data_IF_533007952290
#
_entry.id   IF_533007952290
#
_cell.length_a   1.000
_cell.length_b   1.000
_cell.length_c   1.000
_cell.angle_alpha   90.00
_cell.angle_beta   90.00
_cell.angle_gamma   90.00
#
_symmetry.space_group_name_H-M   'P 1'
#
loop_
_entity.id
_entity.type
_entity.pdbx_description
1 polymer ?
#
# COMPACT_ATOMS: atom_id res chain seq x y z
N UNK A 1 12.87 -7.01 -1.17
CA UNK A 1 13.99 -7.21 0.17
C UNK A 1 13.15 -5.88 1.14
N UNK A 2 13.01 -4.79 1.14
CA UNK A 2 12.65 -3.76 2.48
C UNK A 2 12.09 -4.39 3.02
N UNK A 3 10.84 -4.67 2.40
CA UNK A 3 9.70 -5.28 3.43
C UNK A 3 10.38 -6.14 4.17
N UNK A 4 10.96 -7.19 3.72
CA UNK A 4 11.22 -8.02 4.67
C UNK A 4 12.33 -7.57 6.30
N UNK A 5 13.06 -6.57 5.41
CA UNK A 5 13.70 -5.80 6.41
C UNK A 5 12.99 -4.94 8.01
N UNK A 6 12.07 -3.91 6.89
CA UNK A 6 10.53 -3.72 7.70
C UNK A 6 9.94 -4.92 8.63
N UNK A 7 9.85 -5.82 8.17
CA UNK A 7 9.32 -7.11 9.10
C UNK A 7 9.90 -6.79 10.46
N UNK A 8 11.53 -7.43 9.89
CA UNK A 8 12.39 -7.84 11.04
C UNK A 8 12.23 -6.70 12.14
N UNK A 9 12.27 -5.18 11.66
CA UNK A 9 12.34 -4.14 12.33
C UNK A 9 11.12 -4.10 13.37
N UNK A 10 9.59 -4.59 12.96
CA UNK A 10 8.74 -4.49 14.05
C UNK A 10 8.51 -5.97 14.59
N UNK A 11 9.13 -6.78 14.16
CA UNK A 11 9.55 -8.13 15.46
C UNK A 11 10.57 -7.52 16.66
N UNK A 12 11.20 -6.91 16.22
CA UNK A 12 12.25 -6.45 17.48
C UNK A 12 11.51 -5.35 18.44
N UNK A 13 10.26 -5.01 17.90
CA UNK A 13 9.03 -4.29 18.13
C UNK A 13 8.17 -5.33 19.27
N UNK A 14 7.96 -6.39 18.85
CA UNK A 14 7.38 -7.34 19.19
C UNK A 14 6.08 -6.87 18.46
N UNK A 15 6.08 -6.49 17.35
CA UNK A 15 4.89 -6.48 16.50
C UNK A 15 4.57 -7.07 15.03
N UNK A 16 3.60 -7.92 15.28
CA UNK A 16 3.50 -8.71 13.78
C UNK A 16 2.36 -7.78 12.64
N UNK A 17 3.15 -7.42 11.59
CA UNK A 17 1.87 -6.59 10.76
C UNK A 17 1.59 -7.45 9.68
N UNK A 18 1.93 -9.10 9.54
CA UNK A 18 1.34 -9.71 8.82
C UNK A 18 1.54 -9.65 7.45
N UNK A 19 2.95 -8.82 7.37
CA UNK A 19 3.25 -9.12 5.58
C UNK A 19 3.25 -10.47 4.68
N UNK A 20 3.30 -10.15 3.53
CA UNK A 20 3.53 -10.85 2.88
C UNK A 20 4.42 -10.78 1.01
N UNK A 21 5.89 -10.49 1.78
CA UNK A 21 6.68 -10.43 0.69
C UNK A 21 7.24 -11.88 0.10
N UNK A 22 6.53 -12.32 -0.48
CA UNK A 22 6.53 -13.01 -1.70
C UNK A 22 7.83 -13.24 -2.45
N UNK A 23 8.21 -14.74 -2.71
CA UNK A 23 9.37 -14.86 -3.75
C UNK A 23 9.39 -14.13 -5.05
N UNK A 24 10.45 -13.40 -4.93
CA UNK A 24 10.63 -12.61 -6.63
C UNK A 24 12.48 -12.39 -6.50
N UNK A 25 12.63 -13.42 -7.46
CA UNK A 25 13.89 -13.33 -7.85
C UNK A 25 14.25 -12.87 -9.29
N UNK A 26 15.09 -11.93 -9.99
CA UNK A 26 15.60 -11.72 -11.32
C UNK A 26 17.03 -13.24 -11.78
N UNK A 27 16.30 -13.62 -13.06
CA UNK A 27 17.10 -15.14 -13.07
C UNK A 27 17.82 -14.69 -14.77
N UNK A 28 17.43 -13.11 -15.12
CA UNK A 28 18.07 -12.62 -16.07
C UNK A 28 17.86 -11.78 -16.76
N UNK A 29 18.26 -10.76 -18.06
CA UNK A 29 17.63 -9.67 -18.53
C UNK A 29 16.23 -9.99 -18.48
N UNK A 30 15.68 -9.19 -18.30
CA UNK A 30 13.89 -8.92 -18.27
C UNK A 30 13.26 -10.40 -17.78
N UNK A 31 13.85 -11.64 -17.12
CA UNK A 31 13.45 -12.22 -16.82
C UNK A 31 13.72 -12.74 -15.47
N UNK A 32 12.57 -13.41 -14.58
CA UNK A 32 12.31 -13.78 -13.51
C UNK A 32 11.55 -14.91 -13.03
N UNK A 33 11.31 -15.11 -11.88
CA UNK A 33 10.24 -16.10 -11.27
C UNK A 33 9.75 -15.44 -10.27
N UNK A 34 8.23 -15.36 -9.77
CA UNK A 34 8.02 -14.59 -8.84
C UNK A 34 6.67 -15.74 -8.32
N UNK A 35 6.52 -15.81 -6.96
CA UNK A 35 5.95 -16.87 -6.52
C UNK A 35 4.67 -16.35 -6.08
N UNK A 36 3.74 -17.56 -6.42
CA UNK A 36 2.32 -17.53 -6.32
C UNK A 36 1.77 -17.36 -5.32
N UNK A 37 1.17 -16.79 -4.58
CA UNK A 37 0.80 -16.86 -3.39
C UNK A 37 -1.09 -17.27 -3.19
N UNK A 38 -0.99 -18.55 -3.13
CA UNK A 38 -2.06 -19.43 -2.90
C UNK A 38 -3.69 -19.05 -2.46
N UNK A 39 -4.77 -18.93 -2.94
CA UNK A 39 -6.12 -18.72 -2.80
C UNK A 39 -6.21 -17.07 -2.37
N UNK A 40 -5.92 -16.17 -3.42
CA UNK A 40 -5.75 -14.29 -3.68
C UNK A 40 -6.16 -14.11 -4.46
N UNK A 41 -6.79 -13.39 -4.72
CA UNK A 41 -7.81 -12.52 -5.40
C UNK A 41 -7.46 -10.89 -5.83
N UNK A 42 -7.00 -9.98 -7.06
CA UNK A 42 -6.70 -9.08 -6.77
C UNK A 42 -8.40 -8.30 -6.16
N UNK A 43 -7.90 -7.31 -5.70
CA UNK A 43 -9.19 -6.10 -5.59
C UNK A 43 -9.85 -5.47 -6.39
N UNK A 44 -9.38 -5.48 -7.69
CA UNK A 44 -9.72 -4.90 -9.02
C UNK A 44 -10.92 -6.41 -9.25
N UNK A 45 -10.51 -7.78 -8.99
CA UNK A 45 -11.51 -8.67 -9.76
C UNK A 45 -12.36 -8.86 -8.58
N UNK A 46 -12.32 -8.38 -7.29
CA UNK A 46 -13.32 -9.10 -6.35
C UNK A 46 -14.36 -7.29 -6.85
N UNK A 47 -13.99 -6.10 -6.87
CA UNK A 47 -15.10 -5.21 -7.07
C UNK A 47 -15.88 -5.42 -8.42
N UNK A 48 -14.78 -6.36 -10.20
CA UNK A 48 -15.52 -6.19 -10.82
C UNK A 48 -16.31 -7.58 -10.84
N UNK A 49 -16.25 -8.60 -10.22
CA UNK A 49 -17.34 -9.57 -10.08
C UNK A 49 -18.32 -9.62 -9.33
N UNK A 50 -18.87 -8.20 -8.79
CA UNK A 50 -19.92 -7.33 -8.24
C UNK A 50 -20.17 -6.42 -9.21
N UNK A 51 -19.91 -5.46 -9.66
CA UNK A 51 -20.77 -4.26 -10.18
C UNK A 51 -19.88 -4.31 -12.01
N UNK A 52 -19.49 -5.56 -12.02
CA UNK A 52 -18.73 -5.47 -13.57
C UNK A 52 -17.26 -4.82 -13.77
N UNK A 53 -17.53 -4.16 -15.33
CA UNK A 53 -15.90 -3.64 -15.78
C UNK A 53 -16.56 -2.07 -15.62
N UNK A 54 -16.90 -1.77 -14.65
CA UNK A 54 -17.87 -0.37 -14.48
C UNK A 54 -16.99 0.33 -13.18
N UNK A 55 -16.68 2.03 -13.43
CA UNK A 55 -15.77 2.13 -12.53
C UNK A 55 -16.43 2.59 -11.67
N UNK A 56 -17.80 2.11 -11.12
CA UNK A 56 -18.63 1.92 -9.98
C UNK A 56 -18.37 1.42 -8.38
N UNK A 57 -17.15 1.56 -7.90
CA UNK A 57 -16.72 0.55 -6.71
C UNK A 57 -17.80 0.63 -5.93
N UNK A 58 -17.94 -0.02 -5.00
CA UNK A 58 -18.97 -0.24 -3.94
C UNK A 58 -18.08 -0.42 -2.94
N UNK A 59 -18.11 -0.28 -1.75
CA UNK A 59 -17.78 -0.08 -0.12
C UNK A 59 -18.20 -1.95 0.31
N UNK A 60 -19.23 -2.56 0.41
CA UNK A 60 -19.44 -3.56 1.19
C UNK A 60 -18.64 -4.52 0.37
N UNK A 61 -18.28 -4.74 -1.19
CA UNK A 61 -17.88 -5.63 -1.87
C UNK A 61 -17.04 -6.80 -1.61
N UNK A 62 -15.94 -6.30 -0.89
CA UNK A 62 -14.64 -6.69 -0.08
C UNK A 62 -14.93 -7.48 1.15
N UNK A 63 -15.95 -7.12 1.98
CA UNK A 63 -16.37 -7.78 3.23
C UNK A 63 -17.19 -8.82 2.95
N UNK A 64 -18.30 -8.50 1.82
CA UNK A 64 -19.19 -9.76 1.63
C UNK A 64 -18.31 -10.76 0.88
N UNK A 65 -17.00 -10.27 0.29
CA UNK A 65 -16.56 -11.48 -0.53
C UNK A 65 -15.74 -12.40 0.94
N UNK A 66 -15.14 -11.61 1.28
CA UNK A 66 -14.29 -12.09 2.62
C UNK A 66 -15.09 -13.03 3.93
N UNK A 67 -16.28 -12.30 3.67
CA UNK A 67 -18.00 -13.14 4.58
C UNK A 67 -17.87 -14.72 3.57
N UNK A 68 -17.77 -14.40 2.81
CA UNK A 68 -18.28 -16.05 1.89
C UNK A 68 -17.12 -16.67 1.85
N UNK A 69 -15.44 -16.45 2.16
CA UNK A 69 -14.47 -17.34 2.33
C UNK A 69 -14.49 -17.56 3.46
N UNK A 70 -15.27 -17.13 4.24
CA UNK A 70 -15.15 -17.61 5.70
C UNK A 70 -16.36 -17.41 6.23
N UNK A 71 -17.49 -18.58 6.30
CA UNK A 71 -18.38 -18.68 5.94
C UNK A 71 -18.39 -18.98 8.34
N UNK A 72 -17.44 -19.19 9.09
CA UNK A 72 -17.45 -19.69 9.90
C UNK A 72 -17.07 -17.94 10.93
N UNK A 73 -17.99 -17.65 11.73
CA UNK A 73 -17.72 -16.30 12.40
C UNK A 73 -16.47 -16.13 13.18
N UNK A 74 -15.60 -17.22 13.53
CA UNK A 74 -14.45 -16.92 14.39
C UNK A 74 -13.56 -17.05 13.27
N UNK A 75 -13.68 -17.65 12.37
CA UNK A 75 -12.88 -17.49 11.09
C UNK A 75 -13.02 -16.44 10.09
N UNK A 76 -13.93 -15.98 10.02
CA UNK A 76 -13.84 -14.39 9.69
C UNK A 76 -13.58 -12.93 10.55
N UNK A 77 -13.75 -13.43 12.01
CA UNK A 77 -13.37 -12.36 12.82
C UNK A 77 -11.68 -12.56 12.58
N UNK A 78 -10.97 -13.68 12.72
CA UNK A 78 -9.35 -14.20 12.90
C UNK A 78 -9.35 -13.49 10.87
N UNK A 79 -10.26 -13.22 9.66
CA UNK A 79 -9.28 -12.78 8.54
C UNK A 79 -9.39 -11.22 8.61
N UNK A 80 -10.70 -10.59 9.41
CA UNK A 80 -10.88 -9.51 9.25
C UNK A 80 -9.71 -8.78 10.29
N UNK A 81 -9.37 -9.51 11.40
CA UNK A 81 -8.07 -9.16 11.83
C UNK A 81 -6.42 -8.75 11.55
N UNK A 82 -6.57 -10.20 10.72
CA UNK A 82 -5.53 -10.03 9.68
C UNK A 82 -5.29 -8.82 8.50
N UNK A 83 -6.79 -8.68 8.23
CA UNK A 83 -6.76 -7.35 7.34
C UNK A 83 -6.32 -6.13 7.86
N UNK A 84 -6.66 -6.33 9.18
CA UNK A 84 -6.67 -4.76 9.82
C UNK A 84 -4.61 -4.69 10.01
N UNK A 85 -4.07 -5.64 10.20
CA UNK A 85 -2.80 -6.05 10.60
C UNK A 85 -2.01 -5.95 9.07
N UNK A 86 -2.18 -6.58 8.24
CA UNK A 86 -1.68 -6.31 6.65
C UNK A 86 -2.01 -5.08 6.35
N UNK A 87 -3.21 -4.74 6.09
CA UNK A 87 -3.65 -3.19 5.86
C UNK A 87 -2.73 -2.01 6.21
N UNK A 88 -2.62 -1.69 7.66
CA UNK A 88 -1.49 -1.57 8.39
C UNK A 88 -0.32 -1.44 8.19
N UNK A 89 -0.14 -2.61 8.16
CA UNK A 89 1.70 -2.87 7.71
C UNK A 89 1.93 -2.10 6.67
N UNK A 90 1.20 -2.47 4.81
CA UNK A 90 1.35 -2.11 3.97
C UNK A 90 1.17 -0.26 3.62
N UNK A 91 -0.15 0.27 4.41
CA UNK A 91 -0.01 1.39 4.25
C UNK A 91 1.59 2.36 4.90
N UNK A 92 1.73 1.87 6.41
CA UNK A 92 2.88 2.39 6.42
C UNK A 92 4.34 1.97 5.64
N UNK A 93 4.35 0.80 5.41
CA UNK A 93 5.61 0.32 4.28
C UNK A 93 5.53 0.97 2.96
N UNK A 94 4.51 1.19 2.35
CA UNK A 94 4.46 1.95 1.12
C UNK A 94 4.10 3.16 1.27
N UNK A 95 4.05 4.11 2.33
CA UNK A 95 4.28 5.32 2.20
C UNK A 95 5.75 5.39 2.76
N UNK A 96 6.62 4.75 3.56
CA UNK A 96 7.61 5.36 3.38
C UNK A 96 8.20 5.27 2.64
N UNK A 97 8.31 4.13 1.70
CA UNK A 97 9.10 3.56 0.73
C UNK A 97 8.17 4.64 -0.78
N UNK A 98 7.55 5.64 -0.49
CA UNK A 98 7.17 6.19 -1.88
C UNK A 98 6.51 5.61 -2.64
N UNK A 99 6.06 4.18 -2.71
CA UNK A 99 5.28 3.32 -3.83
C UNK A 99 3.60 3.93 -4.34
N UNK A 100 3.97 4.72 -4.85
CA UNK A 100 2.10 5.52 -5.14
C UNK A 100 1.47 5.06 -6.92
N UNK A 101 2.28 4.54 -7.31
CA UNK A 101 1.44 3.38 -9.01
C UNK A 101 0.50 2.40 -8.34
N UNK A 102 -0.75 2.92 -6.69
CA UNK A 102 -1.40 1.78 -6.18
C UNK A 102 -2.53 1.89 -6.88
N UNK A 103 -3.13 1.07 -7.56
CA UNK A 103 -4.39 0.80 -8.18
C UNK A 103 -4.75 -0.61 -7.54
N UNK A 104 -6.32 -0.72 -7.56
CA UNK A 104 -6.78 -1.88 -7.02
C UNK A 104 -5.76 -3.49 -7.77
N UNK A 105 -5.53 -2.99 -9.28
CA UNK A 105 -5.09 -4.60 -9.75
C UNK A 105 -3.80 -4.69 -9.01
N UNK A 106 -3.09 -3.83 -8.45
CA UNK A 106 -1.76 -4.23 -7.94
C UNK A 106 -1.60 -4.32 -5.96
N UNK A 107 -3.25 -4.67 -5.54
CA UNK A 107 -3.51 -4.85 -4.13
C UNK A 107 -3.83 -6.42 -4.14
N UNK A 108 -3.51 -6.86 -3.76
CA UNK A 108 -4.34 -8.35 -3.98
C UNK A 108 -5.06 -8.76 -1.75
N UNK A 109 -5.73 -9.56 -2.13
CA UNK A 109 -6.24 -10.24 -0.87
C UNK A 109 -6.20 -11.76 -0.92
N UNK A 110 -5.82 -12.70 0.59
CA UNK A 110 -5.64 -13.95 0.61
C UNK A 110 -7.28 -14.17 0.86
N UNK A 111 -8.01 -15.19 0.91
CA UNK A 111 -9.17 -15.99 1.42
C UNK A 111 -9.09 -15.83 3.29
N UNK A 112 -7.60 -15.66 3.57
CA UNK A 112 -7.42 -15.62 5.02
C UNK A 112 -7.70 -14.26 5.77
N UNK A 113 -8.06 -13.29 4.57
CA UNK A 113 -7.50 -12.02 4.96
C UNK A 113 -6.61 -11.22 4.85
N UNK A 114 -5.25 -11.60 4.63
CA UNK A 114 -3.93 -11.72 4.81
C UNK A 114 -4.12 -10.10 2.96
N UNK A 115 -4.08 -8.96 3.20
CA UNK A 115 -3.90 -7.69 2.43
C UNK A 115 -2.32 -8.01 2.31
N UNK A 116 -2.20 -7.86 0.50
CA UNK A 116 -0.62 -7.37 0.12
C UNK A 116 0.04 -7.03 -1.77
N UNK A 117 0.67 -6.14 -0.79
CA UNK A 117 0.80 -5.47 -2.43
C UNK A 117 1.41 -6.17 -3.60
N UNK A 118 1.28 -6.24 -4.60
CA UNK A 118 2.56 -6.74 -5.84
C UNK A 118 2.64 -5.70 -7.13
N UNK A 119 3.43 -6.22 -7.93
CA UNK A 119 4.40 -5.35 -8.76
C UNK A 119 4.35 -4.20 -8.11
N UNK A 120 5.96 -3.94 -7.52
CA UNK A 120 6.40 -2.98 -7.34
C UNK A 120 7.82 -2.42 -8.02
N UNK A 121 6.81 -2.32 -9.44
CA UNK A 121 8.07 -1.65 -10.59
C UNK A 121 7.65 -0.23 -10.94
N UNK A 122 7.20 0.57 -9.61
CA UNK A 122 7.25 2.01 -9.21
C UNK A 122 7.84 2.22 -7.94
N UNK A 123 9.26 3.20 -7.50
CA UNK A 123 9.27 3.22 -5.96
C UNK A 123 10.05 4.60 -5.85
N UNK A 124 9.69 4.93 -4.62
CA UNK A 124 10.05 6.03 -4.42
C UNK A 124 9.87 7.56 -5.33
N UNK A 125 8.69 8.05 -5.69
CA UNK A 125 8.18 9.02 -6.65
C UNK A 125 8.59 9.66 -7.72
N UNK A 126 9.06 8.24 -8.47
CA UNK A 126 9.74 8.89 -9.67
C UNK A 126 8.58 8.28 -10.68
N UNK A 127 7.52 8.86 -10.83
CA UNK A 127 6.19 9.27 -11.05
C UNK A 127 6.29 10.01 -12.56
N UNK A 128 6.33 9.01 -13.35
CA UNK A 128 5.80 10.03 -14.98
C UNK A 128 4.97 10.96 -15.07
N UNK A 129 5.09 12.44 -14.99
CA UNK A 129 4.45 13.85 -15.05
C UNK A 129 3.60 13.26 -16.20
N UNK A 130 2.13 13.40 -16.51
CA UNK A 130 1.15 13.52 -17.55
C UNK A 130 1.35 14.92 -17.81
N UNK A 131 2.18 15.35 -19.07
CA UNK A 131 1.21 16.89 -19.86
C UNK A 131 1.56 18.06 -18.55
N UNK A 132 2.47 17.73 -17.43
CA UNK A 132 2.62 18.81 -16.34
C UNK A 132 1.55 19.00 -15.39
N UNK A 133 0.34 17.95 -15.55
CA UNK A 133 -0.70 17.77 -14.38
C UNK A 133 -0.18 17.52 -12.85
N UNK A 134 -0.37 17.65 -12.21
CA UNK A 134 0.24 17.11 -11.02
C UNK A 134 -1.36 15.98 -10.95
N UNK A 135 -1.21 14.63 -11.11
CA UNK A 135 -2.27 13.76 -10.72
C UNK A 135 -2.41 13.90 -9.14
N UNK A 136 -3.87 13.69 -8.87
CA UNK A 136 -4.43 13.48 -7.46
C UNK A 136 -3.53 12.37 -6.58
N UNK A 137 -3.12 12.67 -5.70
CA UNK A 137 -1.98 11.57 -5.09
C UNK A 137 -3.09 11.14 -3.47
N UNK A 138 -2.86 10.18 -3.45
CA UNK A 138 -2.99 9.47 -2.03
C UNK A 138 -1.64 9.23 -0.83
N UNK A 139 -1.04 9.22 -0.01
CA UNK A 139 0.35 9.03 0.51
C UNK A 139 0.10 7.32 0.72
N UNK A 140 -1.10 6.57 0.80
CA UNK A 140 -1.47 5.40 0.88
C UNK A 140 -2.67 4.80 0.03
N UNK A 141 -2.67 3.65 -0.31
CA UNK A 141 -3.90 3.09 -0.44
C UNK A 141 -5.13 2.67 0.68
N UNK A 142 -5.99 3.26 1.01
CA UNK A 142 -6.92 2.89 2.11
C UNK A 142 -8.49 3.35 1.53
N UNK A 143 -8.97 2.85 0.59
CA UNK A 143 -10.35 3.12 0.12
C UNK A 143 -11.49 2.86 0.60
N UNK A 144 -12.63 3.57 0.93
CA UNK A 144 -13.70 2.83 1.09
C UNK A 144 -14.30 1.54 1.44
N UNK A 145 -13.96 0.52 0.72
CA UNK A 145 -13.93 -0.58 1.04
C UNK A 145 -13.01 -1.50 2.10
N UNK A 146 -11.97 -0.94 2.25
CA UNK A 146 -11.26 -1.55 3.15
C UNK A 146 -11.70 -0.57 4.49
N UNK A 147 -12.25 0.41 4.45
CA UNK A 147 -12.81 0.88 5.79
C UNK A 147 -13.79 0.38 6.28
N UNK A 148 -15.04 -0.29 5.47
CA UNK A 148 -16.06 -1.02 5.50
C UNK A 148 -15.46 -2.61 5.74
N UNK A 149 -14.23 -2.88 5.61
CA UNK A 149 -13.93 -4.58 5.98
C UNK A 149 -13.58 -4.09 7.58
N UNK A 150 -13.31 -3.32 7.81
CA UNK A 150 -12.82 -2.76 9.59
C UNK A 150 -14.40 -1.84 10.26
N UNK A 151 -15.42 -1.76 9.58
CA UNK A 151 -16.29 -1.28 9.86
C UNK A 151 -17.08 0.20 10.19
N UNK A 152 -16.24 0.43 9.13
CA UNK A 152 -16.46 1.91 8.87
C UNK A 152 -16.75 2.43 8.04
N UNK A 153 -17.69 3.52 8.24
CA UNK A 153 -18.86 3.60 6.70
C UNK A 153 -18.42 5.50 6.91
N UNK A 154 -18.20 5.97 6.08
CA UNK A 154 -17.86 7.47 6.14
C UNK A 154 -16.67 7.71 7.10
N UNK A 155 -17.25 9.05 7.64
CA UNK A 155 -16.50 10.11 8.72
C UNK A 155 -16.41 9.17 10.26
N UNK A 156 -17.03 7.98 10.48
CA UNK A 156 -17.29 7.62 11.46
C UNK A 156 -16.17 6.65 11.95
N UNK A 157 -16.13 6.43 13.06
CA UNK A 157 -14.71 5.29 13.88
C UNK A 157 -15.51 3.96 13.87
N UNK A 158 -14.82 3.16 14.62
CA UNK A 158 -14.97 1.95 15.07
C UNK A 158 -13.81 1.20 15.76
N UNK A 159 -14.15 -0.18 16.02
CA UNK A 159 -13.43 -0.76 17.11
C UNK A 159 -12.01 -1.31 16.21
N UNK A 160 -12.28 -1.97 14.98
CA UNK A 160 -11.04 -2.01 14.15
C UNK A 160 -10.19 -1.09 13.32
N UNK A 161 -11.12 -0.10 12.99
CA UNK A 161 -10.56 1.27 12.78
C UNK A 161 -9.63 2.22 14.20
N UNK A 162 -9.88 2.26 15.16
CA UNK A 162 -9.04 2.93 16.07
C UNK A 162 -7.89 1.62 15.84
N UNK A 163 -8.36 0.24 16.30
CA UNK A 163 -7.12 -1.00 16.51
C UNK A 163 -6.24 -0.51 15.04
N UNK A 164 -6.78 -0.02 14.01
CA UNK A 164 -5.68 0.03 12.27
C UNK A 164 -4.64 0.94 12.86
N UNK A 165 -5.73 2.00 13.24
CA UNK A 165 -4.94 3.57 13.35
C UNK A 165 -3.80 3.60 14.28
N UNK A 166 -3.91 2.93 15.84
CA UNK A 166 -2.93 2.13 16.68
C UNK A 166 -1.50 1.48 16.26
N UNK A 167 -2.13 0.77 15.56
CA UNK A 167 -1.13 -0.29 14.61
C UNK A 167 -0.50 0.57 13.57
N UNK A 168 -0.96 1.09 12.95
CA UNK A 168 -0.12 2.16 11.82
C UNK A 168 0.94 3.43 12.85
N UNK A 169 0.54 4.04 13.56
CA UNK A 169 1.26 4.72 14.20
C UNK A 169 2.19 3.59 14.96
N UNK A 170 2.06 2.73 15.78
CA UNK A 170 3.47 1.88 16.63
C UNK A 170 4.28 1.58 15.20
N UNK A 171 3.62 0.89 14.46
CA UNK A 171 4.65 0.46 13.01
C UNK A 171 5.56 1.40 12.39
N UNK A 172 4.85 2.71 12.03
CA UNK A 172 5.53 3.91 11.77
C UNK A 172 6.88 4.36 12.72
N UNK A 173 6.25 4.63 14.08
CA UNK A 173 7.30 4.68 15.11
C UNK A 173 8.42 3.91 15.25
N UNK A 174 7.81 2.78 15.04
CA UNK A 174 8.92 1.93 15.05
C UNK A 174 9.68 1.55 13.88
N UNK A 175 9.66 2.22 12.43
CA UNK A 175 10.93 2.33 11.54
C UNK A 175 11.23 3.49 11.68
N UNK A 176 10.70 4.67 12.49
CA UNK A 176 11.65 5.91 12.92
C UNK A 176 13.08 5.45 13.47
N UNK A 177 12.29 4.39 14.67
CA UNK A 177 13.18 4.13 15.91
C UNK A 177 14.50 3.57 14.71
N UNK A 178 14.75 3.35 13.63
CA UNK A 178 15.71 2.52 12.50
C UNK A 178 15.56 3.42 11.66
N UNK A 179 15.40 4.94 11.39
CA UNK A 179 15.27 5.90 10.53
C UNK A 179 16.92 5.89 9.80
N UNK A 180 18.06 6.08 10.23
CA UNK A 180 19.46 5.84 9.82
C UNK A 180 19.43 4.12 9.10
N UNK A 181 19.26 3.51 9.27
CA UNK A 181 19.09 2.37 8.92
C UNK A 181 18.56 2.10 7.26
N UNK A 182 17.24 2.54 7.76
CA UNK A 182 16.44 2.65 5.91
C UNK A 182 17.10 3.82 5.30
N UNK A 183 17.54 4.91 5.61
CA UNK A 183 18.30 5.66 4.69
C UNK A 183 19.62 5.55 4.06
N UNK A 184 20.31 4.70 4.97
CA UNK A 184 21.08 3.91 4.16
C UNK A 184 21.41 3.17 3.12
N UNK A 185 19.94 2.07 3.62
CA UNK A 185 19.38 0.75 3.02
C UNK A 185 18.66 1.35 1.58
N UNK A 186 17.88 2.63 0.99
CA UNK A 186 18.32 3.30 0.07
C UNK A 186 18.42 4.03 -0.40
N UNK A 187 19.71 4.60 0.21
CA UNK A 187 20.78 4.97 -0.12
C UNK A 187 22.04 4.16 -1.36
N UNK A 188 22.03 2.73 -1.03
CA UNK A 188 22.76 1.56 -1.54
C UNK A 188 21.91 1.58 -2.67
N UNK A 189 20.65 1.28 -2.49
CA UNK A 189 19.56 1.47 -3.48
C UNK A 189 20.13 2.32 -5.08
N UNK A 190 20.10 3.15 -4.33
CA UNK A 190 20.28 4.56 -5.30
C UNK A 190 21.68 3.89 -6.31
N UNK A 191 22.45 3.35 -5.61
CA UNK A 191 24.23 3.51 -6.04
C UNK A 191 23.80 2.23 -7.11
N UNK A 192 23.18 1.27 -7.05
CA UNK A 192 22.90 -0.05 -7.29
C UNK A 192 22.64 0.14 -9.07
N UNK A 193 22.31 0.97 -9.35
CA UNK A 193 21.81 1.32 -10.74
C UNK A 193 20.45 1.26 -10.97
N UNK A 194 19.69 1.37 -10.23
CA UNK A 194 18.11 1.14 -10.59
C UNK A 194 17.91 2.13 -11.46
N UNK A 195 17.06 2.79 -12.56
CA UNK A 195 16.86 3.34 -13.00
C UNK A 195 15.67 4.00 -12.71
N UNK A 196 15.22 3.93 -11.46
CA UNK A 196 14.14 4.40 -10.71
C UNK A 196 14.32 5.47 -9.80
N UNK A 197 15.76 5.41 -9.37
CA UNK A 197 16.35 5.93 -8.34
C UNK A 197 17.90 6.66 -8.82
N UNK A 198 17.68 7.43 -8.94
CA UNK A 198 18.95 8.54 -9.83
C UNK A 198 19.08 9.55 -9.42
N UNK A 199 18.24 10.00 -7.97
CA UNK A 199 18.78 11.80 -7.84
C UNK A 199 18.22 11.68 -5.81
N UNK A 200 18.99 12.95 -5.56
CA UNK A 200 19.13 13.46 -3.70
C UNK A 200 17.84 12.94 -3.56
N UNK A 201 16.93 13.95 -4.25
CA UNK A 201 15.41 14.18 -4.08
C UNK A 201 15.02 12.93 -3.34
N UNK A 202 15.18 11.75 -3.87
CA UNK A 202 14.92 10.46 -3.44
C UNK A 202 15.34 10.16 -1.81
N UNK A 203 16.44 10.21 -1.84
CA UNK A 203 16.69 10.31 0.06
C UNK A 203 16.43 11.16 0.65
N UNK A 204 15.70 12.22 0.21
CA UNK A 204 15.02 13.51 0.72
C UNK A 204 13.54 12.67 0.91
N UNK A 205 13.12 12.38 0.05
CA UNK A 205 11.52 12.08 0.25
C UNK A 205 11.38 11.14 1.53
N UNK A 206 12.83 9.81 1.75
CA UNK A 206 12.25 9.18 2.92
C UNK A 206 12.35 9.88 4.19
N UNK A 207 13.40 11.19 4.37
CA UNK A 207 13.79 11.77 5.47
C UNK A 207 12.52 12.70 5.87
N UNK A 208 11.67 13.24 5.02
CA UNK A 208 10.70 13.80 5.48
C UNK A 208 9.51 12.60 5.27
N UNK A 209 9.25 11.90 4.78
CA UNK A 209 8.37 10.63 5.11
C UNK A 209 8.44 9.87 6.09
N UNK A 210 9.61 9.79 7.38
CA UNK A 210 10.13 9.44 8.59
C UNK A 210 10.18 10.55 9.34
N UNK A 211 9.39 12.00 9.18
CA UNK A 211 9.80 13.03 9.59
C UNK A 211 11.27 13.06 10.25
N UNK A 212 11.81 13.46 9.94
CA UNK A 212 13.35 13.70 10.39
C UNK A 212 13.38 14.69 11.58
N UNK A 213 13.23 14.87 12.54
CA UNK A 213 13.70 16.25 13.55
C UNK A 213 12.45 16.40 14.08
N UNK A 214 11.59 15.54 13.67
CA UNK A 214 10.35 15.81 14.63
C UNK A 214 10.35 14.92 15.76
N UNK A 215 9.12 15.76 17.05
CA UNK A 215 9.00 14.48 17.97
C UNK A 215 8.10 13.29 18.11
N UNK A 216 7.92 12.75 18.71
CA UNK A 216 7.00 11.38 18.22
C UNK A 216 5.76 11.84 18.44
N UNK A 217 5.05 13.09 19.19
CA UNK A 217 3.44 13.15 19.19
C UNK A 217 3.45 13.69 17.54
N UNK A 218 4.64 14.88 17.10
CA UNK A 218 4.46 15.26 15.83
C UNK A 218 4.35 14.06 14.94
N UNK A 219 5.10 13.56 15.04
CA UNK A 219 5.37 12.42 13.98
C UNK A 219 3.33 11.50 13.70
N UNK A 220 3.60 11.14 15.19
CA UNK A 220 2.35 10.37 15.28
C UNK A 220 1.08 11.26 14.56
N UNK A 221 0.71 12.68 14.81
CA UNK A 221 0.04 13.45 14.32
C UNK A 221 0.12 13.17 13.13
N UNK A 222 1.18 13.39 12.46
CA UNK A 222 1.48 13.64 10.83
C UNK A 222 1.33 12.04 10.12
N UNK A 223 1.12 11.31 11.00
CA UNK A 223 0.74 10.03 10.31
C UNK A 223 -0.76 9.81 10.23
N UNK A 224 -1.27 10.07 11.59
CA UNK A 224 -2.83 9.97 11.29
C UNK A 224 -3.60 11.03 10.48
N UNK A 225 -2.99 12.48 10.21
CA UNK A 225 -3.62 13.62 9.13
C UNK A 225 -3.48 12.80 7.77
N UNK A 226 -1.83 11.64 7.27
CA UNK A 226 -2.00 11.14 6.28
C UNK A 226 -3.42 9.69 6.07
N UNK A 227 -3.88 9.18 6.94
CA UNK A 227 -5.01 8.44 7.16
C UNK A 227 -6.41 9.36 6.56
N UNK A 228 -6.72 10.41 7.25
CA UNK A 228 -7.38 11.49 6.83
C UNK A 228 -7.58 11.90 5.38
N UNK A 229 -6.44 12.23 5.02
CA UNK A 229 -6.00 12.43 3.16
C UNK A 229 -6.60 11.28 2.89
N UNK A 230 -6.73 9.98 3.06
CA UNK A 230 -7.05 8.92 2.08
C UNK A 230 -8.35 8.91 2.60
N UNK A 231 -9.10 9.14 3.70
CA UNK A 231 -10.45 8.99 3.86
C UNK A 231 -11.20 10.49 3.01
N UNK A 232 -10.78 10.94 2.78
CA UNK A 232 -11.44 12.73 1.99
C UNK A 232 -11.31 12.18 0.94
N UNK A 233 -10.74 11.59 0.50
CA UNK A 233 -10.68 11.07 -1.54
C UNK A 233 -11.05 10.16 -1.50
N UNK A 234 -11.46 9.24 -0.71
CA UNK A 234 -12.41 8.01 -1.04
C UNK A 234 -11.94 7.04 -1.83
N UNK A 235 -13.20 7.32 -2.97
CA UNK A 235 -12.81 6.38 -4.58
C UNK A 235 -11.96 7.24 -5.60
N UNK A 236 -11.59 8.48 -5.16
CA UNK A 236 -11.22 9.39 -6.11
C UNK A 236 -10.47 9.43 -7.02
N UNK A 237 -9.63 8.43 -6.52
CA UNK A 237 -7.93 7.87 -6.97
C UNK A 237 -8.15 7.23 -7.77
N UNK A 238 -9.08 5.40 -7.48
CA UNK A 238 -9.16 5.14 -7.67
C UNK A 238 -10.16 4.65 -9.05
N UNK A 239 -10.92 5.81 -8.94
CA UNK A 239 -11.37 6.04 -10.81
C UNK A 239 -10.77 6.68 -11.26
N UNK A 240 -9.83 7.55 -11.16
CA UNK A 240 -8.95 8.14 -11.76
C UNK A 240 -8.28 6.99 -12.38
N UNK A 241 -7.41 6.25 -11.80
CA UNK A 241 -6.66 5.10 -12.30
C UNK A 241 -7.77 3.97 -13.58
N UNK A 242 -9.24 4.06 -12.90
CA UNK A 242 -9.57 2.86 -13.96
C UNK A 242 -9.65 3.82 -15.34
N UNK A 243 -10.38 5.07 -15.50
CA UNK A 243 -10.51 6.27 -16.02
C UNK A 243 -9.15 5.77 -17.30
N UNK A 244 -8.04 5.95 -16.49
CA UNK A 244 -6.45 5.55 -17.54
C UNK A 244 -6.35 4.44 -18.19
N UNK A 245 -6.58 3.51 -17.68
CA UNK A 245 -6.49 2.14 -18.15
C UNK A 245 -7.27 2.05 -19.01
N UNK A 246 -8.70 2.27 -18.76
CA UNK A 246 -9.71 1.92 -19.78
C UNK A 246 -10.07 2.72 -20.60
N UNK A 247 -9.90 4.13 -20.65
CA UNK A 247 -9.49 4.86 -21.98
C UNK A 247 -8.45 4.76 -22.96
N UNK A 248 -7.45 4.07 -21.80
CA UNK A 248 -5.92 3.28 -23.17
C UNK A 248 -5.30 4.96 -23.36
N UNK A 249 -5.47 5.82 -23.14
CA UNK A 249 -4.31 7.35 -22.89
C UNK A 249 -2.90 6.72 -22.93
N UNK A 250 -2.60 6.36 -24.19
CA UNK A 250 -1.38 5.33 -24.20
C UNK A 250 -0.22 6.72 -23.73
N UNK A 251 0.49 5.64 -22.76
CA UNK A 251 1.91 6.51 -22.17
C UNK A 251 2.81 6.56 -23.71
N UNK A 252 2.84 7.80 -24.59
CA UNK A 252 3.64 8.02 -25.68
C UNK A 252 4.99 8.01 -24.72
N UNK A 253 5.59 6.80 -25.68
CA UNK A 253 6.72 6.52 -25.42
C UNK A 253 7.26 7.66 -26.51
N UNK A 254 8.04 8.50 -25.73
CA UNK A 254 9.20 9.11 -26.43
C UNK A 254 10.55 8.42 -26.90
N UNK A 255 10.36 7.87 -27.79
CA UNK A 255 11.50 7.15 -28.65
C UNK A 255 12.15 8.56 -29.53
N UNK A 256 12.92 8.59 -28.39
CA UNK A 256 14.43 9.56 -29.14
C UNK A 256 14.81 9.06 -30.00
N UNK A 257 14.44 9.09 -31.63
CA UNK A 257 15.36 9.31 -32.57
C UNK A 257 16.47 9.98 -32.69
#
# INVERSE_FOLDING_TARGET
>A
HILRIMESIWETESLDLCLLPYGCISTGDKIGMIEIVKDATTIAQIQQSTVGNTGAFKDEVLNHWLKEKCPIEEKFQAAVERFVYSCAGYCVATFVLGIGDRHNDNIMISETGNLFHIDFGHILGNYKSFLGINKERVPFVLTPDFLFVMGTSGKKTSPHFQKFQDVCVKAYLALRHHTNLLIILFSMMLMTGMPQLTSKEDIEYIRDALTVGKNEEDAKKYFLDQIEVCRDKGWTVQFNWFLHLVLGIKQGEKHSA
#
